data_IF_757154164672
#
_entry.id   IF_757154164672
#
_cell.length_a   1.000
_cell.length_b   1.000
_cell.length_c   1.000
_cell.angle_alpha   90.00
_cell.angle_beta   90.00
_cell.angle_gamma   90.00
#
_symmetry.space_group_name_H-M   'P 1'
#
loop_
_entity.id
_entity.type
_entity.pdbx_description
1 polymer ?
#
# COMPACT_ATOMS: atom_id res chain seq x y z
N UNK A 1 -7.62 -12.80 31.29
CA UNK A 1 -7.51 -11.35 31.61
C UNK A 1 -9.00 -10.57 31.73
N UNK A 2 -9.55 -9.31 32.35
CA UNK A 2 -9.94 -8.96 32.45
C UNK A 2 -10.35 -8.07 31.11
N UNK A 3 -11.17 -7.98 30.70
CA UNK A 3 -11.97 -6.72 29.07
C UNK A 3 -11.42 -5.58 29.82
N UNK A 4 -11.64 -4.94 30.71
CA UNK A 4 -11.24 -3.61 31.02
C UNK A 4 -10.15 -3.83 30.89
N UNK A 5 -9.11 -4.54 31.18
CA UNK A 5 -7.65 -4.55 31.73
C UNK A 5 -6.68 -4.58 29.66
N UNK A 6 -7.42 -5.72 29.19
CA UNK A 6 -7.29 -6.05 27.51
C UNK A 6 -7.61 -4.26 26.85
N UNK A 7 -8.60 -3.76 27.11
CA UNK A 7 -8.68 -2.94 26.33
C UNK A 7 -8.23 -1.25 27.00
N UNK A 8 -7.24 -1.50 27.91
CA UNK A 8 -6.20 -0.23 28.28
C UNK A 8 -5.32 -0.83 27.93
N UNK A 9 -4.67 -2.19 27.63
CA UNK A 9 -3.43 -2.72 26.91
C UNK A 9 -3.94 -1.85 25.53
N UNK A 10 -4.75 -2.31 24.98
CA UNK A 10 -5.24 -1.58 23.59
C UNK A 10 -5.32 -0.68 23.50
N UNK A 11 -5.93 0.31 23.89
CA UNK A 11 -5.32 1.62 23.75
C UNK A 11 -4.09 2.31 23.92
N UNK A 12 -3.13 1.52 24.66
CA UNK A 12 -2.04 1.94 24.71
C UNK A 12 -1.47 1.52 23.82
N UNK A 13 -1.30 0.33 22.76
CA UNK A 13 -0.74 -0.05 21.47
C UNK A 13 -1.34 0.92 20.60
N UNK A 14 -2.28 1.50 20.62
CA UNK A 14 -2.90 2.64 19.55
C UNK A 14 -2.04 3.90 19.90
N UNK A 15 -2.26 4.08 21.38
CA UNK A 15 -1.37 5.39 21.24
C UNK A 15 -0.04 5.17 21.41
N UNK A 16 0.57 4.48 21.58
CA UNK A 16 2.15 3.95 21.11
C UNK A 16 2.43 4.00 19.23
N UNK A 17 1.66 4.05 18.87
CA UNK A 17 1.79 3.80 17.51
C UNK A 17 1.30 5.34 16.31
N UNK A 18 0.14 5.94 17.22
CA UNK A 18 -0.23 7.39 16.77
C UNK A 18 0.42 8.42 16.87
N UNK A 19 0.58 8.39 18.23
CA UNK A 19 1.47 9.27 18.44
C UNK A 19 2.92 10.31 18.19
N UNK A 20 4.20 8.78 18.10
CA UNK A 20 5.20 8.99 17.17
C UNK A 20 5.39 9.59 16.16
N UNK A 21 4.39 9.51 15.46
CA UNK A 21 3.83 9.43 13.87
C UNK A 21 3.48 11.24 13.98
N UNK A 22 2.82 11.45 14.73
CA UNK A 22 2.26 13.14 15.25
C UNK A 22 3.42 13.99 15.36
N UNK A 23 4.41 13.20 16.07
CA UNK A 23 5.63 14.12 16.45
C UNK A 23 6.63 13.73 15.99
N UNK A 24 6.64 13.02 14.27
CA UNK A 24 7.64 12.46 13.17
C UNK A 24 8.41 13.39 12.81
N UNK A 25 7.84 14.73 12.85
CA UNK A 25 9.07 15.82 12.47
C UNK A 25 10.46 15.90 13.71
N UNK A 26 9.86 16.23 14.87
CA UNK A 26 10.77 16.02 16.23
C UNK A 26 11.62 14.74 16.39
N UNK A 27 11.38 13.19 15.51
CA UNK A 27 11.42 12.21 16.17
C UNK A 27 12.54 11.33 14.97
N UNK A 28 13.21 11.96 13.86
CA UNK A 28 13.49 11.55 13.28
C UNK A 28 14.60 10.61 12.95
N UNK A 29 15.25 10.73 14.46
CA UNK A 29 16.22 9.86 15.06
C UNK A 29 16.18 8.27 15.17
N UNK A 30 14.76 8.29 15.72
CA UNK A 30 13.98 6.85 16.04
C UNK A 30 13.62 6.65 15.06
N UNK A 31 13.48 5.27 14.22
CA UNK A 31 12.72 5.18 13.32
C UNK A 31 11.52 4.27 13.14
N UNK A 32 10.12 4.74 12.40
CA UNK A 32 9.20 4.25 12.58
C UNK A 32 9.06 2.70 13.38
N UNK A 33 9.59 1.69 12.79
CA UNK A 33 9.85 0.30 12.78
C UNK A 33 9.97 0.36 14.33
N UNK A 34 10.75 0.80 14.90
CA UNK A 34 11.35 0.80 16.39
C UNK A 34 9.64 1.34 17.36
N UNK A 35 8.86 2.26 17.28
CA UNK A 35 7.75 2.15 17.63
C UNK A 35 6.86 1.11 17.79
N UNK A 36 6.36 0.63 16.45
CA UNK A 36 5.93 -0.94 16.09
C UNK A 36 6.70 -1.77 16.74
N UNK A 37 7.52 -2.45 16.84
CA UNK A 37 8.61 -3.31 17.42
C UNK A 37 8.47 -3.21 18.82
N UNK A 38 8.58 -1.68 19.82
CA UNK A 38 8.15 -1.84 21.21
C UNK A 38 6.53 -2.02 21.51
N UNK A 39 5.72 -1.56 20.52
CA UNK A 39 4.38 -1.78 20.48
C UNK A 39 3.83 -3.08 20.62
N UNK A 40 4.71 -3.91 19.45
CA UNK A 40 4.48 -5.84 19.66
C UNK A 40 5.03 -6.40 20.82
N UNK A 41 6.44 -5.81 20.78
CA UNK A 41 6.46 -6.24 22.71
C UNK A 41 5.65 -6.30 24.08
N UNK A 42 5.01 -4.58 24.06
CA UNK A 42 3.95 -4.80 25.24
C UNK A 42 2.82 -5.42 24.74
N UNK A 43 2.45 -5.45 23.38
CA UNK A 43 1.47 -7.17 23.22
C UNK A 43 1.68 -8.30 23.65
N UNK A 44 2.88 -8.67 23.50
CA UNK A 44 3.06 -10.01 23.65
C UNK A 44 3.81 -10.09 25.66
N UNK A 45 4.69 -9.20 25.91
CA UNK A 45 4.66 -9.26 27.33
C UNK A 45 3.38 -9.35 28.27
N UNK A 46 2.55 -8.27 27.83
CA UNK A 46 0.95 -8.47 29.08
C UNK A 46 0.35 -9.72 28.69
N UNK A 47 0.79 -10.90 27.28
CA UNK A 47 0.07 -12.08 27.26
C UNK A 47 -1.29 -12.13 26.43
N UNK A 48 -1.24 -10.45 25.71
CA UNK A 48 -2.28 -10.41 24.67
C UNK A 48 -2.82 -11.05 23.19
N UNK A 49 -1.17 -10.96 23.06
CA UNK A 49 -0.62 -12.55 21.74
C UNK A 49 0.07 -13.52 22.84
N UNK A 50 -0.35 -14.50 22.68
CA UNK A 50 0.60 -15.76 22.77
C UNK A 50 1.81 -15.89 22.21
N UNK A 51 3.21 -16.08 22.96
CA UNK A 51 4.18 -16.60 21.81
C UNK A 51 3.75 -17.61 21.12
N UNK A 52 3.46 -18.85 21.33
CA UNK A 52 3.05 -20.27 20.88
C UNK A 52 2.30 -19.67 19.05
N UNK A 53 1.41 -18.40 19.07
CA UNK A 53 0.92 -18.37 18.54
C UNK A 53 1.42 -17.20 16.91
N UNK A 54 2.44 -16.71 17.50
CA UNK A 54 3.51 -15.85 16.45
C UNK A 54 3.16 -16.39 15.00
N UNK A 55 3.67 -17.82 15.00
CA UNK A 55 4.01 -18.30 13.47
C UNK A 55 3.07 -18.08 12.69
N UNK A 56 1.96 -17.90 13.63
CA UNK A 56 0.32 -17.88 12.84
C UNK A 56 0.03 -16.83 12.39
N UNK A 57 0.36 -15.94 13.29
CA UNK A 57 -0.30 -14.38 13.80
C UNK A 57 0.70 -13.39 12.01
N UNK A 58 2.46 -14.16 12.12
CA UNK A 58 3.21 -13.77 11.34
C UNK A 58 3.13 -13.93 9.75
N UNK A 59 1.88 -13.36 8.51
CA UNK A 59 2.08 -13.89 7.70
C UNK A 59 3.49 -13.97 7.01
N UNK A 60 4.28 -15.05 6.54
CA UNK A 60 4.94 -15.65 6.07
C UNK A 60 5.17 -14.81 4.46
N UNK A 61 4.51 -14.94 3.64
CA UNK A 61 3.69 -14.63 2.14
C UNK A 61 4.45 -13.14 2.70
N UNK A 62 3.82 -12.36 2.94
CA UNK A 62 4.13 -11.38 2.94
C UNK A 62 5.89 -10.38 2.92
N UNK A 63 6.35 -11.25 4.30
CA UNK A 63 7.81 -11.12 4.40
C UNK A 63 8.58 -11.63 3.55
N UNK A 64 8.67 -12.42 3.03
CA UNK A 64 9.37 -13.50 1.75
C UNK A 64 8.98 -12.71 0.45
N UNK A 65 7.86 -11.72 0.20
CA UNK A 65 7.31 -10.73 -0.68
C UNK A 65 8.40 -9.51 -0.88
N UNK A 66 8.44 -9.52 0.79
CA UNK A 66 9.25 -8.15 0.66
C UNK A 66 10.78 -8.05 0.60
N UNK A 67 11.40 -9.63 1.40
CA UNK A 67 12.59 -9.26 0.99
C UNK A 67 12.88 -9.79 -0.35
N UNK A 68 12.16 -11.08 -1.25
CA UNK A 68 12.31 -10.69 -2.68
C UNK A 68 12.44 -9.55 -2.91
N UNK A 69 11.38 -8.72 -3.20
CA UNK A 69 11.14 -7.13 -4.07
C UNK A 69 12.00 -6.53 -3.51
N UNK A 70 12.54 -6.30 -1.55
CA UNK A 70 13.83 -5.28 -1.78
C UNK A 70 15.51 -6.05 -2.60
N UNK A 71 15.09 -7.32 -2.95
CA UNK A 71 16.42 -7.64 -3.11
C UNK A 71 15.97 -6.89 -4.76
N UNK A 72 15.40 -7.23 -5.24
CA UNK A 72 15.77 -7.05 -6.79
C UNK A 72 15.42 -5.61 -6.71
N UNK A 73 14.75 -4.95 -6.18
CA UNK A 73 14.69 -3.24 -6.26
C UNK A 73 15.96 -3.06 -5.52
N UNK A 74 16.70 -3.45 -4.75
CA UNK A 74 18.08 -2.78 -4.21
C UNK A 74 19.24 -3.01 -5.22
N UNK A 75 19.29 -4.19 -5.72
CA UNK A 75 19.55 -4.69 -7.44
C UNK A 75 19.87 -3.42 -8.41
N UNK A 76 18.55 -3.36 -8.93
CA UNK A 76 17.84 -2.23 -9.51
C UNK A 76 18.14 -0.57 -9.57
N UNK A 77 18.23 -0.11 -8.05
CA UNK A 77 18.61 1.15 -7.62
C UNK A 77 20.30 1.03 -7.90
N UNK A 78 21.10 0.47 -7.55
CA UNK A 78 22.42 0.46 -7.30
C UNK A 78 23.23 0.48 -8.65
N UNK A 79 22.36 -0.42 -9.46
CA UNK A 79 22.39 -0.82 -10.93
C UNK A 79 22.63 0.98 -12.06
N UNK A 80 22.00 1.95 -11.34
CA UNK A 80 21.22 2.82 -11.75
C UNK A 80 19.93 2.82 -12.95
N UNK A 81 19.35 1.53 -12.89
CA UNK A 81 18.21 1.04 -13.66
C UNK A 81 16.96 2.27 -13.43
N UNK A 82 16.92 2.16 -12.56
CA UNK A 82 15.63 3.36 -11.70
C UNK A 82 15.71 4.27 -12.35
N UNK A 83 16.97 4.94 -11.95
CA UNK A 83 17.15 6.50 -12.33
C UNK A 83 16.81 6.22 -14.21
N UNK A 84 17.85 5.85 -14.52
CA UNK A 84 17.35 5.28 -15.92
C UNK A 84 16.28 5.39 -16.52
N UNK A 85 15.03 4.46 -15.95
CA UNK A 85 13.86 4.00 -16.30
C UNK A 85 13.25 5.34 -15.94
N UNK A 86 13.19 6.35 -15.11
CA UNK A 86 13.07 7.91 -14.65
C UNK A 86 12.78 8.63 -15.91
N UNK A 87 13.87 8.78 -16.06
CA UNK A 87 14.56 10.02 -16.80
C UNK A 87 14.07 9.36 -18.66
N UNK A 88 13.68 8.53 -18.91
CA UNK A 88 13.20 7.81 -20.21
C UNK A 88 11.53 8.28 -20.25
N UNK A 89 11.09 8.01 -19.11
CA UNK A 89 9.42 8.39 -18.42
C UNK A 89 9.60 10.05 -18.50
N UNK A 90 10.26 10.93 -18.00
CA UNK A 90 10.32 12.26 -18.10
C UNK A 90 10.35 12.86 -19.53
N UNK A 91 11.11 12.49 -20.19
CA UNK A 91 11.49 12.52 -21.42
C UNK A 91 10.13 12.87 -22.26
N UNK A 92 9.05 12.26 -21.80
CA UNK A 92 7.84 12.10 -22.69
C UNK A 92 6.93 13.33 -22.73
N UNK A 93 7.28 14.10 -21.63
CA UNK A 93 6.68 15.10 -21.19
C UNK A 93 6.75 16.32 -21.31
N UNK A 94 6.54 17.64 -21.85
CA UNK A 94 7.30 18.87 -22.05
C UNK A 94 6.92 20.17 -21.22
N UNK A 95 5.52 19.32 -20.15
CA UNK A 95 4.98 20.76 -19.14
C UNK A 95 4.80 19.81 -17.99
N UNK A 96 4.58 20.93 -16.40
CA UNK A 96 5.01 20.35 -15.49
C UNK A 96 3.21 19.29 -14.93
N UNK A 97 2.45 19.98 -15.67
CA UNK A 97 1.18 19.60 -15.42
C UNK A 97 1.01 17.81 -15.84
N UNK A 98 1.34 17.68 -17.46
CA UNK A 98 1.43 16.36 -17.83
C UNK A 98 2.57 15.66 -17.39
N UNK A 99 3.36 16.09 -16.68
CA UNK A 99 4.68 15.05 -16.04
C UNK A 99 3.80 14.31 -14.71
N UNK A 100 3.04 15.64 -14.48
CA UNK A 100 2.33 15.16 -12.55
C UNK A 100 1.42 14.20 -13.13
N UNK A 101 0.49 14.58 -13.96
CA UNK A 101 -1.23 13.37 -14.90
C UNK A 101 -0.36 11.82 -15.10
N UNK A 102 0.65 12.46 -15.46
CA UNK A 102 1.36 11.19 -16.46
C UNK A 102 1.85 10.00 -15.26
N UNK A 103 2.34 11.00 -14.27
CA UNK A 103 3.06 10.33 -13.05
C UNK A 103 1.93 9.15 -12.16
N UNK A 104 1.24 10.17 -11.96
CA UNK A 104 -0.42 9.30 -11.28
C UNK A 104 -0.66 8.24 -12.10
N UNK A 105 -1.19 8.71 -13.28
CA UNK A 105 -1.88 7.41 -14.25
C UNK A 105 -0.55 6.37 -14.17
N UNK A 106 0.41 6.43 -14.16
CA UNK A 106 1.76 5.39 -14.53
C UNK A 106 1.30 4.54 -13.10
N UNK A 107 1.77 5.55 -11.75
CA UNK A 107 1.46 4.74 -10.39
C UNK A 107 0.64 4.09 -10.30
N UNK A 108 -0.52 4.75 -10.53
CA UNK A 108 -1.94 3.75 -10.37
C UNK A 108 -1.66 2.62 -11.15
N UNK A 109 -1.79 2.62 -12.69
CA UNK A 109 -1.84 1.41 -13.36
C UNK A 109 -0.66 0.52 -13.04
N UNK A 110 0.50 1.28 -12.71
CA UNK A 110 1.95 0.07 -12.12
C UNK A 110 0.80 -0.81 -10.64
N UNK A 111 0.26 0.16 -10.25
CA UNK A 111 0.04 -0.28 -8.66
C UNK A 111 -1.27 -1.59 -8.97
N UNK A 112 -2.47 -1.48 -10.28
CA UNK A 112 -3.10 -2.13 -9.96
C UNK A 112 -2.62 -3.47 -10.79
N UNK A 113 -1.64 -3.42 -11.53
CA UNK A 113 -1.46 -4.76 -12.23
C UNK A 113 0.22 -5.65 -12.11
N UNK A 114 0.64 -5.07 -10.94
CA UNK A 114 2.16 -5.15 -10.24
C UNK A 114 2.01 -5.21 -8.76
N UNK A 115 0.89 -5.39 -7.87
CA UNK A 115 0.99 -4.64 -6.70
C UNK A 115 1.24 -3.83 -6.39
N UNK A 116 0.72 -3.18 -5.33
CA UNK A 116 0.93 -1.81 -4.94
C UNK A 116 2.23 -1.98 -3.98
N UNK A 117 2.78 -2.69 -3.69
CA UNK A 117 3.84 -2.55 -2.61
C UNK A 117 5.12 -3.11 -3.69
N UNK A 118 5.28 -3.53 -4.47
CA UNK A 118 6.34 -3.56 -5.60
C UNK A 118 6.56 -1.82 -5.95
N UNK A 119 5.58 -1.16 -6.56
CA UNK A 119 5.65 0.32 -6.73
C UNK A 119 6.18 0.61 -5.78
N UNK A 120 5.35 1.00 -4.59
CA UNK A 120 5.97 1.54 -3.22
C UNK A 120 7.46 1.48 -2.96
N UNK A 121 8.14 0.39 -3.37
CA UNK A 121 8.94 -0.04 -3.27
C UNK A 121 10.62 1.17 -4.57
N UNK A 122 10.21 0.96 -5.56
CA UNK A 122 10.50 1.23 -7.06
C UNK A 122 10.35 2.71 -6.71
N UNK A 123 9.19 2.93 -6.57
CA UNK A 123 8.33 4.42 -6.91
C UNK A 123 8.80 5.67 -6.69
N UNK A 124 9.35 5.33 -4.91
CA UNK A 124 9.95 6.70 -4.16
C UNK A 124 11.40 6.99 -4.91
N UNK A 125 12.11 6.71 -5.84
CA UNK A 125 13.70 6.71 -6.52
C UNK A 125 12.78 7.36 -7.54
N UNK A 126 11.78 7.06 -8.70
CA UNK A 126 11.57 7.24 -9.46
C UNK A 126 10.40 9.10 -9.14
N UNK A 127 10.01 9.22 -8.09
CA UNK A 127 9.26 10.26 -7.59
C UNK A 127 10.30 11.38 -6.68
N UNK A 128 11.30 11.02 -6.33
CA UNK A 128 12.38 11.93 -6.36
C UNK A 128 13.22 12.46 -7.48
N UNK A 129 13.31 11.60 -8.58
CA UNK A 129 13.99 11.92 -9.62
C UNK A 129 12.92 12.98 -10.64
N UNK A 130 11.54 12.56 -10.31
CA UNK A 130 10.41 13.54 -11.24
C UNK A 130 10.59 15.42 -10.24
N UNK A 131 10.75 14.70 -8.90
CA UNK A 131 10.67 15.90 -8.06
C UNK A 131 11.71 17.44 -8.62
N UNK A 132 13.00 16.31 -8.77
CA UNK A 132 14.18 17.15 -9.03
C UNK A 132 14.24 17.80 -10.10
N UNK A 133 13.56 16.97 -11.20
CA UNK A 133 13.96 17.20 -12.86
C UNK A 133 12.77 18.36 -13.26
N UNK A 134 11.46 18.34 -12.42
CA UNK A 134 10.51 19.47 -12.58
C UNK A 134 10.56 20.37 -12.21
N UNK A 135 11.13 20.49 -10.60
CA UNK A 135 11.02 21.28 -9.52
C UNK A 135 10.06 21.42 -8.64
N UNK A 136 9.32 20.21 -8.43
CA UNK A 136 8.54 19.72 -7.72
C UNK A 136 9.05 20.10 -6.14
N UNK A 137 7.71 20.40 -5.60
CA UNK A 137 8.54 19.69 -3.75
C UNK A 137 8.30 18.11 -3.93
N UNK A 138 9.46 17.89 -2.84
CA UNK A 138 9.99 16.56 -2.56
C UNK A 138 8.51 15.85 -1.31
N UNK A 139 7.82 16.69 -0.84
CA UNK A 139 6.10 16.20 -0.33
C UNK A 139 5.34 15.93 -1.39
N UNK A 140 5.22 16.63 -2.37
CA UNK A 140 4.02 16.73 -3.26
C UNK A 140 4.24 15.01 -3.75
N UNK A 141 5.44 14.87 -4.30
CA UNK A 141 5.67 14.03 -5.47
C UNK A 141 5.77 12.91 -4.82
N UNK A 142 5.97 12.53 -3.80
CA UNK A 142 5.47 11.58 -2.70
C UNK A 142 4.40 11.12 -2.09
N UNK A 143 3.50 12.14 -1.34
CA UNK A 143 2.32 11.83 -1.64
C UNK A 143 1.43 11.69 -2.97
N UNK A 144 1.78 12.53 -3.84
CA UNK A 144 1.75 11.98 -5.23
C UNK A 144 1.56 10.26 -5.19
N UNK A 145 3.02 9.87 -5.64
CA UNK A 145 3.13 8.31 -5.28
C UNK A 145 2.16 7.84 -4.42
N UNK A 146 1.84 7.99 -3.19
CA UNK A 146 1.29 7.50 -2.12
C UNK A 146 -0.12 7.31 -2.55
N UNK A 147 -0.87 8.44 -3.15
CA UNK A 147 -2.06 8.43 -3.19
C UNK A 147 -2.57 7.64 -4.41
N UNK A 148 -1.57 7.82 -6.01
CA UNK A 148 -1.76 7.13 -6.83
C UNK A 148 -1.68 6.02 -6.87
N UNK A 149 -0.61 4.97 -6.28
CA UNK A 149 -0.63 3.74 -5.71
C UNK A 149 -2.05 3.24 -5.05
N UNK A 150 -2.12 3.80 -3.89
CA UNK A 150 -3.82 2.93 -3.45
C UNK A 150 -4.87 3.66 -4.39
N UNK A 151 -5.26 4.54 -5.07
CA UNK A 151 -6.24 4.79 -5.81
C UNK A 151 -6.47 3.73 -6.68
N UNK A 152 -4.97 3.56 -7.44
CA UNK A 152 -5.14 2.50 -9.02
C UNK A 152 -4.81 0.91 -8.38
N UNK A 153 -4.84 0.75 -7.45
CA UNK A 153 -4.91 -0.63 -7.00
C UNK A 153 -6.54 -1.31 -6.84
N UNK A 154 -7.03 -0.18 -6.43
CA UNK A 154 -9.02 -0.45 -6.08
C UNK A 154 -9.35 -1.19 -7.42
N UNK A 155 -8.74 -0.91 -8.67
CA UNK A 155 -9.75 -1.64 -9.96
C UNK A 155 -9.29 -3.02 -10.30
N UNK A 156 -8.28 -3.73 -9.46
CA UNK A 156 -8.00 -5.03 -9.50
C UNK A 156 -7.95 -5.54 -7.87
N UNK A 157 -8.58 -7.39 -7.98
CA UNK A 157 -8.48 -7.96 -7.09
C UNK A 157 -6.60 -8.16 -6.73
N UNK A 158 -5.98 -8.16 -7.69
CA UNK A 158 -4.32 -8.17 -7.83
C UNK A 158 -3.78 -6.90 -7.03
N UNK A 159 -4.22 -5.97 -6.91
CA UNK A 159 -3.48 -4.60 -7.02
C UNK A 159 -2.77 -4.07 -5.75
N UNK A 160 -3.77 -4.83 -4.50
CA UNK A 160 -2.99 -4.49 -3.15
C UNK A 160 -3.69 -6.49 -2.71
N UNK A 161 -2.77 -7.04 -1.27
CA UNK A 161 -3.39 -8.04 -0.73
C UNK A 161 -4.88 -8.12 -0.09
N UNK A 162 -5.72 -6.98 0.00
CA UNK A 162 -6.44 -6.81 0.41
C UNK A 162 -7.68 -7.07 -0.09
N UNK A 163 -7.63 -6.52 -1.76
CA UNK A 163 -8.58 -6.88 -2.63
C UNK A 163 -9.12 -8.12 -2.90
N UNK A 164 -7.29 -8.64 -2.57
CA UNK A 164 -7.26 -10.14 -2.92
C UNK A 164 -7.80 -11.04 -2.11
N UNK A 165 -7.64 -11.00 -0.62
CA UNK A 165 -8.52 -11.32 0.56
C UNK A 165 -9.81 -11.61 0.17
N UNK A 166 -10.30 -10.16 -0.39
CA UNK A 166 -11.96 -10.04 -0.72
C UNK A 166 -12.15 -11.11 -1.80
N UNK A 167 -11.64 -10.93 -2.91
CA UNK A 167 -11.95 -12.10 -3.85
C UNK A 167 -12.01 -13.54 -3.85
N UNK A 168 -11.07 -13.92 -2.70
CA UNK A 168 -10.80 -15.11 -2.33
C UNK A 168 -11.76 -15.54 -1.55
N UNK A 169 -12.19 -14.25 -0.23
CA UNK A 169 -13.34 -14.92 0.53
C UNK A 169 -14.58 -14.64 0.18
N UNK A 170 -14.62 -13.85 -0.57
CA UNK A 170 -16.22 -13.05 -0.83
C UNK A 170 -17.34 -14.15 -1.43
N UNK A 171 -16.71 -15.17 -2.35
CA UNK A 171 -17.25 -16.30 -2.99
C UNK A 171 -17.80 -15.52 -4.32
N UNK A 172 -17.43 -14.49 -5.02
CA UNK A 172 -17.76 -13.57 -5.93
C UNK A 172 -17.82 -14.71 -7.38
N UNK A 173 -18.60 -14.71 -8.25
CA UNK A 173 -18.13 -15.13 -9.24
C UNK A 173 -16.82 -14.24 -10.10
N UNK A 174 -16.39 -14.65 -10.85
CA UNK A 174 -15.72 -14.33 -11.83
C UNK A 174 -14.64 -12.89 -11.25
N UNK A 175 -13.89 -12.96 -10.01
CA UNK A 175 -13.54 -11.52 -9.43
C UNK A 175 -13.12 -10.52 -9.75
N UNK A 176 -12.28 -10.41 -10.79
CA UNK A 176 -11.34 -9.74 -11.89
C UNK A 176 -12.29 -9.41 -12.70
N UNK A 177 -12.79 -10.01 -13.57
CA UNK A 177 -13.99 -9.03 -14.31
C UNK A 177 -15.01 -8.46 -13.86
N UNK A 178 -15.18 -8.81 -12.60
CA UNK A 178 -16.21 -7.76 -11.42
C UNK A 178 -15.68 -6.54 -10.86
N UNK A 179 -14.63 -6.68 -10.87
CA UNK A 179 -13.46 -5.38 -10.11
C UNK A 179 -13.32 -4.27 -11.28
N UNK A 180 -12.95 -5.29 -12.91
CA UNK A 180 -12.76 -4.08 -13.80
C UNK A 180 -13.47 -3.68 -14.03
N UNK A 181 -14.91 -4.13 -14.51
CA UNK A 181 -16.29 -4.08 -14.63
C UNK A 181 -16.55 -2.57 -13.87
N UNK A 182 -16.91 -2.66 -13.08
CA UNK A 182 -17.51 -1.99 -11.80
C UNK A 182 -16.32 -0.65 -11.42
N UNK A 183 -14.83 -1.07 -11.51
CA UNK A 183 -14.25 0.20 -10.38
C UNK A 183 -13.54 0.88 -11.50
N UNK A 184 -12.94 0.47 -12.46
CA UNK A 184 -12.02 0.82 -13.83
C UNK A 184 -12.59 2.15 -13.73
N UNK A 185 -13.72 2.76 -14.32
CA UNK A 185 -13.67 3.80 -14.45
C UNK A 185 -13.92 5.26 -13.54
N UNK A 186 -14.47 4.90 -12.33
CA UNK A 186 -14.48 5.66 -11.16
C UNK A 186 -12.69 5.80 -10.89
N UNK A 187 -12.08 4.60 -10.79
CA UNK A 187 -10.31 4.23 -10.26
C UNK A 187 -9.89 5.66 -11.46
N UNK A 188 -10.10 5.44 -12.67
CA UNK A 188 -9.21 6.52 -13.75
C UNK A 188 -9.39 7.79 -13.59
N UNK A 189 -11.24 8.31 -13.05
CA UNK A 189 -11.48 9.50 -12.93
C UNK A 189 -10.18 10.05 -11.49
N UNK A 190 -10.24 9.08 -10.33
CA UNK A 190 -9.70 9.90 -9.55
C UNK A 190 -8.03 9.62 -9.70
N UNK A 191 -7.67 9.33 -10.71
CA UNK A 191 -6.22 9.28 -11.00
C UNK A 191 -5.96 10.35 -11.48
N UNK A 192 -6.76 10.98 -12.55
CA UNK A 192 -6.76 12.54 -12.74
C UNK A 192 -7.64 13.39 -12.21
N UNK A 193 -8.04 13.31 -11.04
CA UNK A 193 -8.74 14.24 -10.16
C UNK A 193 -8.05 14.46 -9.12
N UNK A 194 -7.15 13.37 -8.68
CA UNK A 194 -5.89 13.14 -7.25
C UNK A 194 -4.66 14.34 -7.61
N UNK A 195 -4.14 14.49 -8.95
CA UNK A 195 -3.02 15.28 -8.72
C UNK A 195 -3.45 16.71 -9.93
N UNK A 196 -5.09 16.69 -9.83
CA UNK A 196 -5.05 17.89 -10.11
C UNK A 196 -5.55 18.87 -8.71
N UNK A 197 -6.03 18.31 -7.83
CA UNK A 197 -6.95 18.70 -6.72
C UNK A 197 -5.28 18.70 -5.49
N UNK A 198 -3.90 18.44 -5.48
CA UNK A 198 -3.09 18.61 -5.31
C UNK A 198 -2.20 19.31 -5.46
N UNK A 199 -2.38 19.56 -6.73
CA UNK A 199 -1.80 20.87 -7.66
C UNK A 199 -2.76 22.28 -7.01
N UNK A 200 -3.55 22.00 -7.04
CA UNK A 200 -4.18 23.45 -6.13
C UNK A 200 -4.09 23.53 -5.14
N UNK A 201 -3.90 22.06 -3.89
CA UNK A 201 -3.28 22.23 -2.86
C UNK A 201 -1.83 22.82 -2.83
N UNK A 202 -0.97 22.49 -3.17
CA UNK A 202 0.55 23.11 -3.27
C UNK A 202 0.95 24.41 -3.96
N UNK A 203 -0.37 24.80 -4.65
CA UNK A 203 -0.29 26.05 -5.78
C UNK A 203 0.66 25.80 -6.56
N UNK A 204 0.80 24.72 -7.35
CA UNK A 204 1.93 24.16 -7.96
C UNK A 204 1.41 25.04 -9.48
N UNK A 205 2.80 25.93 -10.33
CA UNK A 205 2.41 26.12 -11.36
C UNK A 205 2.84 25.69 -12.70
N UNK A 206 2.12 25.57 -13.86
CA UNK A 206 2.73 25.02 -14.67
C UNK A 206 3.79 25.96 -15.32
N UNK A 207 4.66 24.97 -15.82
CA UNK A 207 6.00 25.65 -16.35
C UNK A 207 6.67 24.39 -17.33
N UNK A 208 7.38 24.82 -18.58
CA UNK A 208 8.28 23.94 -19.21
C UNK A 208 8.67 23.00 -18.11
N UNK A 209 9.01 21.48 -18.58
CA UNK A 209 9.51 20.56 -18.02
C UNK A 209 11.43 20.64 -19.30
N UNK A 210 12.45 21.41 -19.00
CA UNK A 210 13.85 21.24 -19.41
C UNK A 210 14.95 20.69 -18.62
N UNK A 211 14.88 19.20 -19.60
CA UNK A 211 15.68 18.44 -19.33
C UNK A 211 17.54 19.38 -18.91
N UNK A 212 17.51 19.57 -18.25
CA UNK A 212 18.88 21.05 -17.99
C UNK A 212 20.43 19.76 -18.09
N UNK A 213 20.21 18.91 -17.66
CA UNK A 213 21.45 18.09 -17.66
C UNK A 213 20.63 16.17 -17.65
N UNK A 214 21.48 15.31 -18.64
CA UNK A 214 21.24 13.70 -18.60
C UNK A 214 22.59 13.60 -17.40
N UNK A 215 22.49 13.38 -16.34
CA UNK A 215 23.38 12.41 -15.84
C UNK A 215 24.27 12.05 -16.69
N UNK A 216 25.84 12.01 -17.12
CA UNK A 216 26.32 11.10 -17.87
C UNK A 216 26.61 9.74 -17.08
N UNK A 217 26.37 8.97 -17.24
CA UNK A 217 26.96 7.56 -15.87
C UNK A 217 25.48 7.05 -15.25
N UNK A 218 24.41 7.07 -16.16
CA UNK A 218 22.71 6.39 -15.35
C UNK A 218 23.19 5.21 -15.13
N UNK A 219 23.68 4.06 -15.60
CA UNK A 219 24.27 2.81 -15.64
C UNK A 219 25.39 2.33 -15.19
N UNK A 220 25.43 2.17 -13.54
CA UNK A 220 26.76 1.94 -12.80
C UNK A 220 27.18 0.55 -12.84
N UNK A 221 26.28 -0.51 -13.39
CA UNK A 221 26.25 -2.07 -14.14
C UNK A 221 25.85 -2.28 -15.15
N UNK A 222 25.79 -2.26 -15.89
CA UNK A 222 25.03 -2.78 -17.10
C UNK A 222 24.28 -4.44 -16.89
N UNK A 223 25.03 -4.92 -16.69
CA UNK A 223 25.01 -7.17 -16.41
C UNK A 223 23.96 -6.63 -14.87
N UNK A 224 24.40 -5.96 -13.51
CA UNK A 224 23.23 -5.85 -12.63
C UNK A 224 21.88 -5.21 -12.87
N UNK A 225 21.92 -3.95 -13.83
CA UNK A 225 20.98 -3.76 -14.03
C UNK A 225 19.91 -4.67 -15.21
N UNK A 226 20.76 -5.34 -16.19
CA UNK A 226 19.95 -6.55 -16.90
C UNK A 226 19.16 -8.01 -15.61
N UNK A 227 19.93 -7.58 -14.95
CA UNK A 227 19.38 -8.79 -14.18
C UNK A 227 18.25 -8.35 -13.11
N UNK A 228 18.26 -7.21 -12.68
CA UNK A 228 17.39 -6.53 -12.43
C UNK A 228 15.82 -6.51 -12.91
N UNK A 229 16.29 -5.82 -13.99
CA UNK A 229 15.35 -5.67 -15.17
C UNK A 229 14.22 -6.99 -15.56
N UNK A 230 15.26 -8.16 -15.56
CA UNK A 230 14.87 -9.80 -15.63
C UNK A 230 14.25 -9.93 -14.36
N UNK A 231 15.07 -9.90 -13.31
CA UNK A 231 13.63 -10.18 -11.88
C UNK A 231 12.99 -9.67 -11.83
N UNK A 232 12.26 -8.23 -12.34
CA UNK A 232 11.20 -7.65 -11.78
C UNK A 232 10.61 -7.84 -12.80
N UNK A 233 10.52 -8.25 -14.45
CA UNK A 233 9.91 -8.55 -15.57
C UNK A 233 9.04 -9.93 -15.00
N UNK A 234 9.96 -10.42 -14.42
CA UNK A 234 9.64 -11.96 -14.39
C UNK A 234 8.97 -12.20 -13.05
N UNK A 235 9.28 -11.46 -11.98
CA UNK A 235 8.47 -11.42 -10.89
C UNK A 235 7.23 -11.01 -11.33
N UNK A 236 6.78 -9.84 -12.06
CA UNK A 236 5.27 -9.20 -12.68
C UNK A 236 4.88 -10.58 -13.36
N UNK A 237 5.00 -10.90 -14.47
CA UNK A 237 4.82 -11.70 -15.13
C UNK A 237 4.33 -13.04 -14.30
N UNK A 238 5.25 -13.48 -13.27
CA UNK A 238 4.41 -14.88 -12.58
C UNK A 238 3.95 -14.44 -12.02
N UNK A 239 3.72 -13.46 -11.00
CA UNK A 239 2.67 -12.93 -10.47
C UNK A 239 0.97 -13.10 -10.81
N UNK A 240 1.23 -11.95 -12.12
CA UNK A 240 0.17 -12.02 -12.93
C UNK A 240 -0.75 -13.08 -13.45
N UNK A 241 0.32 -14.13 -13.90
CA UNK A 241 -0.11 -15.40 -14.08
C UNK A 241 -0.47 -16.41 -13.60
N UNK A 242 0.50 -16.38 -12.14
CA UNK A 242 -0.17 -16.61 -11.00
C UNK A 242 -1.60 -16.62 -10.15
N UNK A 243 -1.94 -15.00 -10.82
CA UNK A 243 -3.70 -14.86 -10.33
C UNK A 243 -3.99 -15.07 -11.26
N UNK A 244 -3.90 -15.34 -12.01
CA UNK A 244 -5.02 -15.96 -13.48
C UNK A 244 -5.32 -17.27 -13.14
N UNK A 245 -4.29 -17.98 -12.83
CA UNK A 245 -4.07 -19.59 -12.73
C UNK A 245 -5.48 -19.71 -11.48
N UNK A 246 -4.91 -18.83 -10.51
CA UNK A 246 -5.86 -19.12 -9.20
C UNK A 246 -7.67 -18.36 -9.55
N UNK A 247 -7.39 -17.78 -10.30
CA UNK A 247 -8.89 -17.12 -11.04
C UNK A 247 -9.63 -18.18 -11.84
N UNK A 248 -9.33 -19.26 -12.53
CA UNK A 248 -9.54 -20.05 -13.29
C UNK A 248 -9.67 -21.54 -12.38
N UNK A 249 -9.03 -21.47 -10.98
CA UNK A 249 -9.15 -22.89 -10.63
C UNK A 249 -7.96 -23.90 -10.55
N UNK A 250 -6.93 -23.26 -11.99
CA UNK A 250 -5.86 -24.26 -12.14
C UNK A 250 -5.09 -24.19 -11.29
N UNK A 251 -3.58 -25.28 -10.87
CA UNK A 251 -2.56 -25.28 -10.40
C UNK A 251 -2.09 -23.72 -10.24
N UNK A 252 -2.04 -23.46 -8.67
CA UNK A 252 -1.25 -22.32 -8.51
C UNK A 252 -0.43 -21.77 -7.13
N UNK A 253 0.23 -21.40 -7.48
CA UNK A 253 1.34 -20.61 -5.79
C UNK A 253 -0.21 -20.28 -4.78
N UNK A 254 -0.01 -20.67 -3.71
CA UNK A 254 -1.09 -20.15 -2.76
C UNK A 254 -0.22 -19.25 -2.00
N UNK A 255 1.43 -19.46 -1.73
CA UNK A 255 2.16 -18.24 -1.23
C UNK A 255 2.90 -17.26 -2.16
N UNK A 256 1.81 -16.44 -2.58
CA UNK A 256 2.39 -15.52 -3.69
C UNK A 256 3.86 -15.10 -3.16
N UNK A 257 4.06 -14.65 -2.35
CA UNK A 257 4.96 -13.98 -1.87
C UNK A 257 6.61 -14.62 -2.25
N UNK A 258 6.55 -16.08 -2.14
CA UNK A 258 7.66 -17.01 -2.93
C UNK A 258 8.03 -16.26 -4.06
N UNK A 259 6.92 -16.08 -4.62
CA UNK A 259 7.47 -16.01 -6.02
C UNK A 259 8.95 -14.81 -6.68
N UNK A 260 8.67 -13.70 -5.83
CA UNK A 260 9.84 -13.00 -5.97
C UNK A 260 11.04 -13.31 -4.64
N UNK A 261 10.52 -14.10 -4.41
CA UNK A 261 11.47 -14.77 -3.00
C UNK A 261 12.65 -15.14 -3.68
N UNK A 262 11.85 -16.71 -4.20
CA UNK A 262 12.32 -17.47 -5.12
C UNK A 262 13.33 -16.57 -6.37
N UNK A 263 12.86 -16.35 -6.99
CA UNK A 263 13.83 -14.96 -7.95
C UNK A 263 14.96 -14.55 -7.50
N UNK A 264 14.36 -13.87 -6.50
CA UNK A 264 16.26 -12.91 -5.86
C UNK A 264 17.23 -13.52 -5.47
N UNK A 265 16.62 -15.01 -4.65
CA UNK A 265 17.36 -15.76 -4.29
C UNK A 265 17.80 -16.71 -6.05
N UNK A 266 17.64 -16.83 -6.93
CA UNK A 266 18.10 -17.50 -7.77
C UNK A 266 19.20 -16.32 -8.78
N UNK A 267 18.81 -15.09 -8.62
CA UNK A 267 19.78 -13.90 -8.91
C UNK A 267 21.00 -13.33 -8.61
N UNK A 268 21.01 -14.06 -7.05
CA UNK A 268 21.90 -13.51 -6.26
C UNK A 268 23.35 -14.18 -6.98
N UNK A 269 23.07 -15.74 -7.31
CA UNK A 269 24.46 -15.55 -8.08
C UNK A 269 25.32 -15.43 -8.78
N UNK A 270 24.25 -14.35 -9.84
CA UNK A 270 24.76 -14.15 -10.93
C UNK A 270 25.25 -12.58 -10.66
N UNK A 271 24.97 -11.90 -9.84
CA UNK A 271 24.98 -10.55 -9.15
C UNK A 271 26.42 -10.26 -8.78
N UNK A 272 26.90 -9.21 -9.57
CA UNK A 272 28.38 -8.93 -9.31
C UNK A 272 28.66 -8.90 -7.84
N UNK A 273 28.24 -8.27 -6.98
CA UNK A 273 28.33 -7.96 -5.48
C UNK A 273 27.37 -8.79 -4.69
N UNK A 274 26.84 -10.16 -4.42
CA UNK A 274 25.67 -10.54 -3.85
C UNK A 274 25.66 -10.00 -2.42
N UNK A 275 26.28 -9.71 -1.76
CA UNK A 275 27.13 -9.00 -0.11
C UNK A 275 26.25 -7.93 -0.43
N UNK A 276 26.82 -7.10 -1.61
CA UNK A 276 26.76 -5.39 -1.38
C UNK A 276 24.91 -5.75 -1.96
N UNK A 277 24.36 -6.33 -2.64
CA UNK A 277 22.87 -6.36 -2.80
C UNK A 277 21.72 -6.85 -1.77
N UNK A 278 22.35 -7.86 -0.89
CA UNK A 278 21.33 -8.19 0.48
C UNK A 278 21.83 -6.98 1.34
N UNK A 279 22.81 -6.17 1.03
CA UNK A 279 22.71 -4.49 1.99
C UNK A 279 22.05 -4.42 2.06
N UNK A 280 21.23 -3.98 0.57
CA UNK A 280 20.37 -2.58 0.14
C UNK A 280 18.55 -3.36 0.55
N UNK A 281 19.09 -4.29 1.20
CA UNK A 281 17.33 -4.82 1.10
C UNK A 281 16.70 -3.88 2.78
N UNK A 282 15.88 -3.23 2.52
CA UNK A 282 15.28 -2.69 3.75
C UNK A 282 14.48 -3.25 4.92
N UNK A 283 16.25 -3.75 5.69
CA UNK A 283 15.12 -4.70 6.78
C UNK A 283 14.04 -3.72 8.04
N UNK A 284 14.51 -2.49 7.89
CA UNK A 284 13.30 -1.59 8.87
C UNK A 284 12.26 -1.78 8.44
N UNK A 285 11.60 -1.46 7.16
CA UNK A 285 10.25 -1.99 6.91
C UNK A 285 9.76 -3.51 7.11
N UNK A 286 10.99 -4.61 6.97
CA UNK A 286 11.06 -6.06 7.04
C UNK A 286 10.27 -6.06 8.39
N UNK A 287 11.47 -5.18 9.52
CA UNK A 287 10.73 -5.32 10.72
C UNK A 287 9.62 -4.72 11.39
N UNK A 288 8.80 -3.68 10.70
CA UNK A 288 7.85 -3.09 10.48
C UNK A 288 6.71 -4.06 10.27
N UNK A 289 6.54 -4.40 9.29
CA UNK A 289 5.60 -5.64 9.05
C UNK A 289 5.27 -6.82 9.99
N UNK A 290 6.74 -7.20 10.41
CA UNK A 290 6.37 -8.63 11.11
C UNK A 290 5.79 -8.06 12.62
N UNK A 291 6.08 -6.75 13.08
CA UNK A 291 5.99 -6.40 14.35
C UNK A 291 4.44 -5.38 14.10
N UNK A 292 3.85 -5.12 13.34
CA UNK A 292 3.14 -4.55 12.91
C UNK A 292 2.03 -6.08 12.92
N UNK A 293 2.14 -7.00 12.35
CA UNK A 293 1.00 -8.20 12.51
C UNK A 293 0.60 -8.69 13.79
N UNK A 294 1.80 -8.67 14.95
CA UNK A 294 1.48 -9.06 16.03
C UNK A 294 1.21 -7.70 16.80
N UNK A 295 1.18 -6.67 16.45
CA UNK A 295 0.49 -5.39 17.13
C UNK A 295 -0.93 -5.05 16.98
N UNK A 296 -1.14 -5.51 15.41
CA UNK A 296 -2.35 -5.37 15.42
C UNK A 296 -3.13 -6.47 15.49
N UNK A 297 -3.17 -7.73 15.55
CA UNK A 297 -3.56 -9.00 16.42
C UNK A 297 -4.14 -8.43 17.85
N UNK A 298 -2.90 -7.93 18.44
CA UNK A 298 -3.01 -7.63 19.93
C UNK A 298 -4.21 -6.34 20.16
N UNK A 299 -4.47 -5.36 19.19
CA UNK A 299 -5.50 -4.40 19.04
C UNK A 299 -6.54 -4.82 18.78
N UNK A 300 -6.73 -5.82 17.94
CA UNK A 300 -8.07 -6.41 17.56
C UNK A 300 -8.13 -7.48 18.69
N UNK A 301 -7.87 -8.63 19.10
CA UNK A 301 -8.10 -9.52 20.72
C UNK A 301 -8.30 -8.10 22.06
N UNK A 302 -7.76 -6.93 22.17
CA UNK A 302 -8.12 -5.98 22.95
C UNK A 302 -9.78 -5.55 23.15
N UNK A 303 -10.15 -5.98 22.00
CA UNK A 303 -11.73 -5.79 22.42
C UNK A 303 -11.89 -4.42 22.13
N UNK A 304 -10.71 -3.67 22.42
CA UNK A 304 -10.82 -1.95 21.83
C UNK A 304 -12.00 -1.56 20.63
N UNK A 305 -12.24 -2.32 19.51
CA UNK A 305 -12.16 -1.40 18.71
C UNK A 305 -14.14 -2.37 18.65
N UNK A 306 -14.37 -3.34 18.61
CA UNK A 306 -15.94 -3.82 18.88
C UNK A 306 -16.53 -2.79 18.94
N UNK A 307 -16.75 -2.27 19.92
CA UNK A 307 -17.83 -0.91 20.06
C UNK A 307 -17.95 0.30 19.06
N UNK A 308 -17.10 0.31 17.85
CA UNK A 308 -16.70 1.40 17.24
C UNK A 308 -17.41 0.25 15.47
N UNK A 309 -17.26 -1.07 15.88
CA UNK A 309 -17.88 -2.00 14.72
C UNK A 309 -19.33 -1.99 14.87
N UNK A 310 -19.98 -2.60 16.21
CA UNK A 310 -21.10 -2.72 16.31
C UNK A 310 -21.87 -1.28 16.34
N UNK A 311 -21.15 -0.15 16.32
CA UNK A 311 -21.85 1.59 15.94
C UNK A 311 -22.63 0.89 14.58
N UNK A 312 -21.23 0.90 13.76
CA UNK A 312 -21.72 0.80 12.14
C UNK A 312 -22.17 -0.54 11.74
N UNK A 313 -22.21 -1.44 12.33
CA UNK A 313 -23.20 -2.51 12.05
C UNK A 313 -24.66 -2.47 12.25
N UNK A 314 -25.30 -1.22 10.59
CA UNK A 314 -26.55 -0.92 10.25
C UNK A 314 -27.06 -1.87 9.04
N UNK A 315 -28.32 -2.01 9.16
CA UNK A 315 -28.83 -2.34 7.77
C UNK A 315 -28.69 -3.82 7.49
N UNK A 316 -28.07 -4.71 7.90
CA UNK A 316 -27.90 -6.15 7.26
C UNK A 316 -27.13 -6.21 6.01
N UNK A 317 -26.91 -7.15 5.17
CA UNK A 317 -26.65 -7.42 4.02
C UNK A 317 -27.55 -7.31 2.83
N UNK A 318 -26.69 -6.84 1.61
CA UNK A 318 -28.29 -5.99 0.73
C UNK A 318 -29.06 -5.10 1.20
N UNK A 319 -29.21 -4.08 2.24
CA UNK A 319 -29.26 -2.75 2.24
C UNK A 319 -28.31 -1.99 1.46
N UNK A 320 -29.04 -0.57 1.12
CA UNK A 320 -27.88 0.21 0.29
C UNK A 320 -27.32 1.16 2.24
N UNK A 321 -28.19 0.66 3.31
CA UNK A 321 -27.34 1.31 4.41
C UNK A 321 -25.75 0.15 4.67
N UNK A 322 -25.98 -0.35 4.42
CA UNK A 322 -24.65 -1.41 4.20
C UNK A 322 -23.49 -1.02 3.73
N UNK A 323 -23.94 -0.12 2.52
CA UNK A 323 -22.54 0.69 1.77
C UNK A 323 -22.09 2.02 2.78
N UNK A 324 -23.06 2.40 3.02
CA UNK A 324 -22.75 3.32 3.88
C UNK A 324 -22.18 2.81 5.42
N UNK A 325 -22.42 2.13 6.14
CA UNK A 325 -21.71 1.31 7.00
C UNK A 325 -20.30 1.12 6.85
N UNK A 326 -20.21 0.07 5.58
CA UNK A 326 -18.86 -0.53 5.13
C UNK A 326 -17.98 0.85 5.20
N UNK A 327 -18.13 1.70 3.92
CA UNK A 327 -17.40 3.26 3.95
C UNK A 327 -17.58 3.73 5.24
N UNK A 328 -18.10 3.85 6.27
CA UNK A 328 -17.54 4.48 7.26
C UNK A 328 -16.95 4.02 7.86
N UNK A 329 -17.11 2.53 8.15
CA UNK A 329 -16.31 1.43 8.61
C UNK A 329 -15.02 1.65 8.42
N UNK A 330 -14.24 1.63 6.89
CA UNK A 330 -13.64 1.74 6.38
C UNK A 330 -12.32 2.94 6.45
N UNK A 331 -12.90 3.95 6.11
CA UNK A 331 -12.40 4.99 6.63
C UNK A 331 -11.88 5.59 8.23
N UNK A 332 -12.64 4.96 8.97
CA UNK A 332 -12.19 5.46 10.46
C UNK A 332 -11.62 4.53 10.90
N UNK A 333 -11.49 2.94 10.86
CA UNK A 333 -11.31 1.65 11.53
C UNK A 333 -9.82 1.22 10.74
N UNK A 334 -10.05 1.61 9.80
CA UNK A 334 -8.44 0.88 8.65
C UNK A 334 -7.49 1.81 9.06
N UNK A 335 -7.42 2.68 9.48
CA UNK A 335 -6.41 4.32 10.00
C UNK A 335 -5.59 3.55 11.29
N UNK A 336 -6.45 2.51 12.05
CA UNK A 336 -5.55 2.05 13.20
C UNK A 336 -5.56 0.49 13.01
N UNK A 337 -5.35 -0.04 12.33
CA UNK A 337 -5.39 -1.34 11.80
C UNK A 337 -4.50 -1.72 10.22
N UNK A 338 -4.72 -0.66 10.11
CA UNK A 338 -4.67 -0.85 8.14
C UNK A 338 -5.48 -1.62 7.39
N UNK A 339 -4.94 -1.57 6.11
CA UNK A 339 -6.02 -1.75 5.12
C UNK A 339 -6.45 -3.42 5.29
N UNK A 340 -4.93 -4.18 5.11
CA UNK A 340 -4.87 -5.61 5.19
C UNK A 340 -5.74 -6.41 6.57
N UNK A 341 -4.69 -6.04 7.80
CA UNK A 341 -5.82 -6.90 8.81
C UNK A 341 -7.20 -6.49 8.94
N UNK A 342 -7.71 -5.13 8.76
CA UNK A 342 -8.65 -4.44 8.75
C UNK A 342 -9.81 -5.07 7.69
N UNK A 343 -9.85 -5.32 6.62
CA UNK A 343 -10.14 -6.19 5.36
C UNK A 343 -10.44 -7.39 6.00
N UNK A 344 -9.71 -8.29 6.16
CA UNK A 344 -9.53 -9.82 6.89
C UNK A 344 -10.43 -9.99 7.99
N UNK A 345 -10.71 -8.79 9.25
CA UNK A 345 -11.31 -9.13 9.96
C UNK A 345 -12.95 -8.98 9.53
N UNK A 346 -13.15 -7.50 8.57
CA UNK A 346 -14.17 -7.15 7.90
C UNK A 346 -14.89 -8.52 7.30
N UNK A 347 -14.25 -8.90 6.68
CA UNK A 347 -14.73 -9.92 5.54
C UNK A 347 -15.69 -11.16 6.98
N UNK A 348 -14.78 -11.54 7.61
CA UNK A 348 -15.28 -12.63 8.82
C UNK A 348 -16.73 -11.47 9.46
N UNK A 349 -16.80 -10.87 9.85
CA UNK A 349 -18.20 -9.62 10.19
C UNK A 349 -19.17 -10.05 9.15
N UNK A 350 -19.01 -9.81 7.36
CA UNK A 350 -19.35 -9.70 6.38
C UNK A 350 -20.23 -10.80 6.09
N UNK A 351 -19.28 -12.02 6.65
CA UNK A 351 -20.35 -13.48 5.89
C UNK A 351 -20.88 -13.84 7.34
N UNK A 352 -20.65 -13.34 8.90
CA UNK A 352 -21.63 -13.59 10.14
C UNK A 352 -22.96 -12.88 9.82
N UNK A 353 -23.01 -11.66 9.25
CA UNK A 353 -24.10 -11.25 8.69
C UNK A 353 -24.74 -11.79 7.55
N UNK A 354 -24.59 -12.76 6.73
CA UNK A 354 -25.38 -13.09 6.29
C UNK A 354 -24.41 -12.90 4.35
N UNK A 355 -24.07 -12.15 4.27
CA UNK A 355 -23.32 -11.78 2.94
C UNK A 355 -22.57 -12.92 2.18
N UNK A 356 -23.45 -13.04 0.95
CA UNK A 356 -22.64 -14.32 -0.10
C UNK A 356 -21.73 -13.61 -1.10
N UNK A 357 -21.46 -14.66 -2.38
CA UNK A 357 -20.71 -13.57 -3.35
C UNK A 357 -21.56 -13.17 -4.02
N UNK A 358 -23.15 -13.22 -3.88
CA UNK A 358 -24.09 -12.56 -4.77
C UNK A 358 -24.08 -10.69 -4.16
N UNK A 359 -23.64 -10.39 -3.29
CA UNK A 359 -23.65 -9.38 -2.32
C UNK A 359 -22.28 -8.31 -2.84
N UNK A 360 -22.46 -8.40 -4.44
CA UNK A 360 -21.19 -7.26 -4.87
C UNK A 360 -21.08 -5.78 -4.02
N UNK A 361 -22.06 -5.33 -4.39
CA UNK A 361 -21.87 -3.95 -3.72
C UNK A 361 -20.80 -3.69 -2.38
N UNK A 362 -21.00 -4.35 -1.82
CA UNK A 362 -20.92 -4.75 -0.25
C UNK A 362 -19.48 -5.21 -0.56
N UNK A 363 -18.70 -6.44 -0.99
CA UNK A 363 -17.33 -6.73 -1.35
C UNK A 363 -16.85 -5.27 -1.91
N UNK A 364 -17.23 -4.57 -3.04
CA UNK A 364 -16.72 -3.92 -3.95
C UNK A 364 -16.82 -2.57 -3.12
N UNK A 365 -17.67 -2.06 -2.37
CA UNK A 365 -17.71 -1.07 -1.04
C UNK A 365 -16.61 -1.42 0.05
N UNK A 366 -15.94 -2.63 0.38
CA UNK A 366 -14.83 -2.66 1.34
C UNK A 366 -13.79 -2.93 0.89
N UNK A 367 -13.58 -3.35 -0.56
CA UNK A 367 -12.17 -3.47 -1.55
C UNK A 367 -12.04 -2.02 -1.81
N UNK A 368 -12.90 -1.50 -2.27
CA UNK A 368 -12.54 0.39 -2.48
C UNK A 368 -12.26 1.23 -1.22
N UNK A 369 -13.24 1.15 -0.49
CA UNK A 369 -13.05 2.31 0.28
C UNK A 369 -12.19 1.81 1.69
N UNK A 370 -11.88 0.55 1.50
CA UNK A 370 -10.73 0.04 2.78
C UNK A 370 -9.55 0.79 2.29
N UNK A 371 -9.44 0.53 0.62
CA UNK A 371 -7.98 0.78 0.21
C UNK A 371 -8.07 2.23 0.23
N UNK A 372 -8.60 2.96 -0.54
CA UNK A 372 -8.61 4.29 -0.46
C UNK A 372 -8.48 5.12 0.89
N UNK A 373 -9.09 4.79 1.58
CA UNK A 373 -9.31 5.40 3.56
C UNK A 373 -7.27 5.05 3.75
N UNK A 374 -6.44 4.15 3.21
CA UNK A 374 -5.44 4.11 3.45
C UNK A 374 -4.38 5.53 2.96
N UNK A 375 -5.36 6.57 1.93
CA UNK A 375 -4.63 7.82 1.85
C UNK A 375 -5.12 8.80 3.29
N UNK A 376 -5.62 8.70 4.08
CA UNK A 376 -6.15 9.53 5.38
C UNK A 376 -4.54 9.47 6.06
N UNK A 377 -4.21 8.71 6.79
CA UNK A 377 -3.27 8.63 7.86
C UNK A 377 -1.99 7.66 7.16
N UNK A 378 -0.64 7.98 6.95
CA UNK A 378 0.29 7.27 7.39
C UNK A 378 0.57 5.87 7.35
N UNK A 379 0.22 5.33 8.18
CA UNK A 379 -0.05 4.32 8.75
C UNK A 379 -1.47 3.19 8.09
N UNK A 380 -2.16 3.78 7.22
CA UNK A 380 -3.48 3.52 7.08
C UNK A 380 -3.34 2.17 5.48
N UNK A 381 -2.11 2.81 5.00
CA UNK A 381 -1.66 1.93 3.93
C UNK A 381 0.03 1.23 4.16
N UNK A 382 -0.01 0.05 4.47
CA UNK A 382 1.81 -0.89 4.21
C UNK A 382 1.98 -0.03 3.30
N UNK A 383 1.86 0.81 1.89
CA UNK A 383 3.49 1.24 1.36
C UNK A 383 3.46 2.73 1.61
N UNK A 384 2.32 3.22 2.35
CA UNK A 384 2.78 4.62 2.13
C UNK A 384 4.19 4.66 3.73
N UNK A 385 4.42 4.05 4.71
CA UNK A 385 5.10 3.56 5.65
C UNK A 385 6.48 3.42 4.58
N UNK A 386 6.32 2.14 3.68
CA UNK A 386 7.47 2.15 3.15
C UNK A 386 8.14 3.09 2.34
N UNK A 387 7.44 4.06 1.42
CA UNK A 387 7.35 5.25 0.86
C UNK A 387 8.19 6.34 1.86
N UNK A 388 7.81 6.78 3.19
CA UNK A 388 7.91 7.59 4.20
C UNK A 388 9.46 6.76 4.42
N UNK A 389 9.64 5.62 4.66
CA UNK A 389 11.36 4.93 5.49
C UNK A 389 12.07 4.87 4.47
N UNK A 390 11.47 4.99 2.94
CA UNK A 390 12.73 4.95 1.87
C UNK A 390 13.15 6.81 1.95
N UNK A 391 12.10 7.91 2.07
CA UNK A 391 12.71 9.03 2.19
C UNK A 391 13.44 9.62 3.36
N UNK A 392 13.59 8.86 4.09
CA UNK A 392 13.99 8.99 5.54
C UNK A 392 15.20 8.23 5.44
N UNK A 393 15.32 7.17 5.13
CA UNK A 393 16.84 6.42 5.02
C UNK A 393 17.74 7.18 3.74
N UNK A 394 16.99 7.35 2.77
CA UNK A 394 17.80 8.34 1.32
C UNK A 394 18.34 9.05 1.56
N UNK A 395 17.20 10.06 1.92
CA UNK A 395 17.14 11.63 2.18
C UNK A 395 17.31 12.17 3.31
N UNK A 396 17.38 11.98 4.38
CA UNK A 396 17.74 12.22 5.78
C UNK A 396 16.03 13.18 5.61
N UNK A 397 15.12 13.10 5.20
CA UNK A 397 13.79 13.96 5.09
C UNK A 397 12.36 13.15 5.34
N UNK A 398 11.52 14.02 5.99
CA UNK A 398 10.14 12.83 5.86
C UNK A 398 8.84 13.51 5.41
N UNK A 399 8.03 13.41 4.98
CA UNK A 399 6.71 13.80 5.37
C UNK A 399 6.08 13.97 6.68
N UNK A 400 5.22 15.54 7.00
CA UNK A 400 4.62 15.68 8.15
C UNK A 400 3.60 14.58 7.78
N UNK A 401 3.15 14.41 9.59
CA UNK A 401 1.58 13.83 9.80
C UNK A 401 0.61 14.69 8.99
N UNK A 402 1.05 16.33 9.61
CA UNK A 402 0.07 17.13 9.42
C UNK A 402 0.11 17.28 7.78
N UNK A 403 0.98 17.69 6.89
CA UNK A 403 0.95 17.74 5.85
C UNK A 403 0.35 16.65 4.94
N UNK A 404 0.17 15.03 5.52
CA UNK A 404 -0.25 14.53 5.00
C UNK A 404 -1.51 13.70 5.38
N UNK A 405 -1.98 14.13 6.26
CA UNK A 405 -3.35 14.04 6.51
C UNK A 405 -4.05 15.25 6.26
N UNK A 406 -3.54 16.19 6.11
CA UNK A 406 -4.28 17.51 5.30
C UNK A 406 -4.63 17.32 3.78
N UNK A 407 -3.78 16.50 2.84
CA UNK A 407 -3.75 16.33 2.19
C UNK A 407 -4.41 15.07 1.52
N UNK A 408 -4.29 14.21 2.60
CA UNK A 408 -5.07 13.04 2.57
C UNK A 408 -6.59 12.84 2.94
N UNK A 409 -6.92 13.97 4.18
CA UNK A 409 -8.48 14.18 3.86
C UNK A 409 -9.31 14.07 3.07
N UNK A 410 -8.64 15.42 2.41
CA UNK A 410 -9.33 16.20 1.26
C UNK A 410 -9.20 15.29 -0.08
N UNK A 411 -8.27 14.59 -0.21
CA UNK A 411 -8.14 13.91 -1.72
C UNK A 411 -9.11 12.50 -1.46
N UNK A 412 -8.73 11.93 -0.22
CA UNK A 412 -10.04 10.97 0.39
C UNK A 412 -11.61 10.71 0.05
N UNK A 413 -12.12 12.59 1.06
CA UNK A 413 -13.02 12.62 0.78
C UNK A 413 -13.67 12.69 -0.84
N UNK A 414 -12.51 13.88 -1.85
CA UNK A 414 -13.28 13.69 -3.53
C UNK A 414 -12.93 12.53 -3.43
N UNK A 415 -12.25 11.56 -3.32
CA UNK A 415 -12.21 10.27 -4.04
C UNK A 415 -13.55 9.13 -3.53
N UNK A 416 -13.91 9.36 -2.36
CA UNK A 416 -15.08 8.41 -1.75
C UNK A 416 -15.95 9.23 -2.87
N UNK A 417 -16.42 10.26 -2.53
CA UNK A 417 -17.61 11.37 -3.44
C UNK A 417 -17.60 11.26 -5.06
N UNK A 418 -16.44 10.29 -5.67
CA UNK A 418 -16.12 9.55 -6.56
C UNK A 418 -16.72 8.44 -7.05
N UNK A 419 -16.29 7.66 -6.10
CA UNK A 419 -16.82 5.83 -6.24
C UNK A 419 -17.82 5.45 -5.47
N UNK A 420 -18.27 6.41 -4.41
CA UNK A 420 -19.68 6.01 -3.59
C UNK A 420 -21.42 5.97 -4.40
N UNK A 421 -21.17 6.80 -5.72
CA UNK A 421 -22.66 6.76 -6.79
C UNK A 421 -22.16 5.94 -7.59
N UNK A 422 -20.95 5.44 -7.72
CA UNK A 422 -20.77 4.27 -8.85
C UNK A 422 -21.57 2.52 -8.18
N UNK A 423 -20.92 2.61 -6.66
CA UNK A 423 -20.93 1.80 -5.70
C UNK A 423 -22.84 1.36 -5.71
N UNK A 424 -23.07 2.60 -4.81
CA UNK A 424 -24.95 2.83 -4.82
C UNK A 424 -25.63 2.34 -5.90
N UNK A 425 -25.10 2.51 -7.40
CA UNK A 425 -25.70 2.57 -8.27
C UNK A 425 -25.93 1.00 -9.31
N UNK A 426 -24.81 -0.13 -8.31
CA UNK A 426 -24.55 -1.58 -8.27
C UNK A 426 -25.75 -1.94 -7.38
N UNK A 427 -26.26 -1.45 -6.46
CA UNK A 427 -27.42 -2.26 -5.13
C UNK A 427 -28.04 -1.38 -5.55
N UNK A 428 -28.54 -0.44 -6.57
CA UNK A 428 -29.93 -0.25 -7.17
C UNK A 428 -30.45 -1.45 -8.23
#
# INVERSE_FOLDING_TARGET
MDLGFQQIIGATLVALIILPLVARTRLLRIPIWSFMAFASFISVLTGLVSWDELGVIIDLNVILFLIGMFSIVGLAESSGLLEYISYAFISRFRSRYGLILGSSILYGLLAAFTVNDTVALMGPSIAYTVSRVAGLPLSFSFILLAFSLTIGSVMTPIGNPQNMLISINSGLQAPFPVFMYYLTIPTMINLVVTPLVLIKIYGIRNESVVLTSIPSEHLKSRRDAMLALIGLVVAVIALVLNDFLALYGLPHISGKGFIPFIIAAGIYVFTTSPRDSLLKVDWGTIMFFITMFITTEGIWRSGIIQPVLDFFSMGGCGSNLSVVSITLSSLLISQVLSNVPFVNLYIGYLKTIGCTGSNIPEWLTLASMSTIAGNLMPLGAASNIIIMEYLESKYRTTLSFKEFVKAGAFVTLVNTLIYYPFLLLISL
#
